data_IF_879859025591
#
_entry.id   IF_879859025591
#
_cell.length_a   1.000
_cell.length_b   1.000
_cell.length_c   1.000
_cell.angle_alpha   90.00
_cell.angle_beta   90.00
_cell.angle_gamma   90.00
#
_symmetry.space_group_name_H-M   'P 1'
#
loop_
_entity.id
_entity.type
_entity.pdbx_description
1 polymer ?
#
# COMPACT_ATOMS: atom_id res chain seq x y z
N UNK A 1 -1.92 13.95 -18.84
CA UNK A 1 -3.24 13.33 -18.42
C UNK A 1 -4.10 13.21 -17.08
N UNK A 2 -4.90 14.25 -16.92
CA UNK A 2 -5.31 14.05 -15.79
C UNK A 2 -6.46 12.66 -15.27
N UNK A 3 -5.78 11.89 -14.13
CA UNK A 3 -5.99 10.58 -14.04
C UNK A 3 -7.53 10.31 -13.25
N UNK A 4 -8.59 10.34 -13.87
CA UNK A 4 -9.29 10.71 -12.60
C UNK A 4 -9.26 9.58 -11.91
N UNK A 5 -9.51 9.67 -10.26
CA UNK A 5 -9.16 8.56 -9.48
C UNK A 5 -10.47 7.17 -9.61
N UNK A 6 -10.03 6.64 -10.26
CA UNK A 6 -11.59 5.51 -10.13
C UNK A 6 -11.58 4.82 -8.66
N UNK A 7 -12.66 4.44 -8.58
CA UNK A 7 -12.63 3.69 -6.97
C UNK A 7 -12.07 2.81 -6.88
N UNK A 8 -11.43 2.31 -8.50
CA UNK A 8 -10.77 1.07 -8.01
C UNK A 8 -9.20 1.42 -7.53
N UNK A 9 -8.68 2.61 -8.14
CA UNK A 9 -7.74 3.52 -7.64
C UNK A 9 -7.75 3.08 -5.70
N UNK A 10 -8.89 4.47 -5.05
CA UNK A 10 -8.93 4.00 -3.83
C UNK A 10 -8.83 2.75 -3.25
N UNK A 11 -9.27 2.00 -3.54
CA UNK A 11 -9.61 0.43 -3.06
C UNK A 11 -8.45 -0.09 -3.18
N UNK A 12 -7.40 -0.16 -4.23
CA UNK A 12 -6.05 -0.22 -3.98
C UNK A 12 -5.11 -0.02 -3.03
N UNK A 13 -5.46 1.96 -3.20
CA UNK A 13 -4.81 2.46 -1.96
C UNK A 13 -4.72 2.12 -0.41
N UNK A 14 -6.34 1.52 -0.52
CA UNK A 14 -6.86 0.89 1.19
C UNK A 14 -6.13 -0.46 1.29
N UNK A 15 -6.66 -1.35 0.61
CA UNK A 15 -5.79 -2.76 0.36
C UNK A 15 -3.68 -2.34 0.37
N UNK A 16 -3.38 -1.65 -0.32
CA UNK A 16 -1.87 -1.93 0.03
C UNK A 16 -1.80 -1.15 1.52
N UNK A 17 -2.50 -0.62 2.12
CA UNK A 17 -2.30 -0.10 3.76
C UNK A 17 -2.54 -0.87 4.43
N UNK A 18 -3.67 -1.37 4.50
CA UNK A 18 -3.90 -3.08 5.16
C UNK A 18 -2.73 -4.04 4.89
N UNK A 19 -2.42 -4.18 3.46
CA UNK A 19 -1.01 -5.34 3.31
C UNK A 19 0.21 -4.83 4.26
N UNK A 20 0.25 -3.46 4.31
CA UNK A 20 1.37 -3.10 4.32
C UNK A 20 1.32 -2.93 6.18
N UNK A 21 -0.12 -2.71 6.53
CA UNK A 21 0.18 -2.89 8.32
C UNK A 21 0.28 -4.44 8.94
N UNK A 22 -0.52 -5.72 8.39
CA UNK A 22 -0.37 -6.57 8.54
C UNK A 22 1.15 -7.40 8.45
N UNK A 23 2.00 -6.42 7.46
CA UNK A 23 3.02 -7.53 7.12
C UNK A 23 3.57 -6.59 8.24
N UNK A 24 4.00 -5.27 8.75
CA UNK A 24 4.15 -5.03 9.98
C UNK A 24 3.95 -5.67 11.54
N UNK A 25 2.75 -6.30 11.67
CA UNK A 25 2.15 -6.51 12.84
C UNK A 25 2.35 -8.14 12.86
N UNK A 26 3.49 -8.71 12.11
CA UNK A 26 4.30 -10.08 12.38
C UNK A 26 3.67 -11.51 11.71
N UNK A 27 2.97 -10.82 10.52
CA UNK A 27 2.97 -12.39 9.70
C UNK A 27 4.25 -12.48 8.98
N UNK A 28 5.06 -13.74 9.56
CA UNK A 28 6.42 -13.60 9.13
C UNK A 28 6.88 -14.12 8.01
N UNK A 29 6.91 -12.77 7.24
CA UNK A 29 7.33 -12.91 5.70
C UNK A 29 9.09 -13.16 5.04
N UNK A 30 9.74 -13.78 6.09
CA UNK A 30 11.57 -13.79 6.08
C UNK A 30 11.96 -12.25 5.67
N UNK A 31 13.35 -12.58 5.34
CA UNK A 31 14.04 -11.35 4.87
C UNK A 31 13.31 -9.89 4.16
N UNK A 32 12.15 -10.89 3.56
CA UNK A 32 11.23 -9.82 2.59
C UNK A 32 9.79 -8.97 3.54
N UNK A 33 10.31 -9.37 5.19
CA UNK A 33 8.78 -9.18 5.25
C UNK A 33 8.61 -7.52 6.71
N UNK A 34 10.14 -7.28 6.01
CA UNK A 34 10.11 -5.68 6.20
C UNK A 34 9.75 -4.56 5.04
N UNK A 35 10.65 -5.02 4.20
CA UNK A 35 10.72 -4.21 3.29
C UNK A 35 9.73 -4.04 2.37
N UNK A 36 8.62 -5.31 2.07
CA UNK A 36 7.21 -5.43 1.14
C UNK A 36 6.19 -4.63 1.94
N UNK A 37 6.21 -4.72 3.13
CA UNK A 37 5.21 -3.95 4.18
C UNK A 37 5.28 -2.52 3.99
N UNK A 38 6.77 -1.65 3.96
CA UNK A 38 6.87 -0.88 3.68
C UNK A 38 6.80 0.12 2.08
N UNK A 39 7.33 -0.81 1.31
CA UNK A 39 7.06 -0.38 0.16
C UNK A 39 5.01 -0.40 0.05
N UNK A 40 4.55 -1.23 0.05
CA UNK A 40 3.21 -1.37 0.52
C UNK A 40 2.65 -0.02 0.98
N UNK A 41 3.13 0.64 2.11
CA UNK A 41 2.72 1.57 2.64
C UNK A 41 2.74 2.97 2.09
N UNK A 42 4.02 2.80 1.59
CA UNK A 42 4.88 3.83 1.00
C UNK A 42 3.74 3.94 -0.69
N UNK A 43 3.67 3.06 -0.83
CA UNK A 43 2.72 2.71 -2.65
C UNK A 43 1.26 3.50 -2.11
N UNK A 44 0.56 2.93 -1.13
CA UNK A 44 -1.01 3.13 -0.76
C UNK A 44 -1.12 4.73 -0.57
N UNK A 45 0.22 5.41 0.36
CA UNK A 45 0.01 6.60 0.92
C UNK A 45 0.53 7.71 -0.75
N UNK A 46 1.20 7.06 -1.26
CA UNK A 46 1.57 7.85 -2.71
C UNK A 46 0.84 7.84 -3.51
N UNK A 47 -0.35 6.90 -3.87
CA UNK A 47 -1.79 6.48 -4.61
C UNK A 47 -2.98 7.76 -4.38
N UNK A 48 -2.50 7.67 -2.43
CA UNK A 48 -3.34 8.79 -2.30
C UNK A 48 -3.01 10.23 -2.34
N UNK A 49 -1.77 10.55 -2.45
CA UNK A 49 -1.25 12.13 -2.51
C UNK A 49 -1.16 12.09 -3.86
N UNK A 50 -0.96 11.13 -5.02
CA UNK A 50 -0.57 11.26 -6.44
C UNK A 50 -2.70 12.01 -6.59
N UNK A 51 -2.72 12.98 -6.46
CA UNK A 51 -4.04 14.23 -7.24
C UNK A 51 -4.04 14.22 -8.84
#
# INVERSE_FOLDING_TARGET
>A
MKVIPTPSMLLLAIYLILVGLTGITGTNLGAAGLILPILALVTGVLILLRK
#
